data_IF_150506962207
#
_entry.id   IF_150506962207
#
_cell.length_a   1.000
_cell.length_b   1.000
_cell.length_c   1.000
_cell.angle_alpha   90.00
_cell.angle_beta   90.00
_cell.angle_gamma   90.00
#
_symmetry.space_group_name_H-M   'P 1'
#
loop_
_entity.id
_entity.type
_entity.pdbx_description
1 polymer ?
#
# COMPACT_ATOMS: atom_id res chain seq x y z
N UNK A 1 -15.48 -9.50 14.55
CA UNK A 1 -15.79 -10.60 14.58
C UNK A 1 -17.24 -11.34 14.21
N UNK A 2 -18.53 -10.46 13.74
CA UNK A 2 -19.63 -10.46 13.21
C UNK A 2 -19.69 -10.52 11.69
N UNK A 3 -18.85 -9.99 10.92
CA UNK A 3 -18.26 -10.06 9.77
C UNK A 3 -17.42 -11.18 9.21
N UNK A 4 -16.52 -12.09 10.06
CA UNK A 4 -15.59 -12.77 9.63
C UNK A 4 -16.37 -13.90 9.54
N UNK A 5 -17.27 -14.84 9.42
CA UNK A 5 -18.04 -15.76 9.68
C UNK A 5 -18.95 -15.50 8.02
N UNK A 6 -19.27 -14.38 7.83
CA UNK A 6 -20.21 -14.12 6.59
C UNK A 6 -18.84 -13.88 5.29
N UNK A 7 -17.87 -13.44 5.51
CA UNK A 7 -16.55 -13.51 4.16
C UNK A 7 -15.88 -14.76 4.07
N UNK A 8 -16.38 -15.84 5.05
CA UNK A 8 -16.60 -17.21 4.63
C UNK A 8 -17.56 -17.84 3.73
N UNK A 9 -18.87 -17.43 3.87
CA UNK A 9 -19.72 -17.90 2.65
C UNK A 9 -19.43 -17.29 1.81
N UNK A 10 -18.52 -17.97 0.79
CA UNK A 10 -17.94 -17.25 -0.54
C UNK A 10 -19.15 -16.45 -1.25
N UNK A 11 -18.64 -15.25 -1.69
CA UNK A 11 -19.62 -14.23 -2.67
C UNK A 11 -18.91 -14.90 -4.23
N UNK A 12 -19.85 -14.64 -4.85
CA UNK A 12 -19.78 -14.69 -5.99
C UNK A 12 -19.77 -13.42 -6.52
N UNK A 13 -18.63 -12.81 -7.69
CA UNK A 13 -18.27 -11.81 -8.04
C UNK A 13 -18.09 -11.91 -9.80
N UNK A 14 -18.44 -10.67 -10.25
CA UNK A 14 -18.82 -10.76 -11.80
C UNK A 14 -17.74 -9.86 -12.07
N UNK A 15 -16.58 -10.40 -12.99
CA UNK A 15 -15.33 -8.76 -13.60
C UNK A 15 -16.24 -8.78 -15.03
N UNK A 16 -17.17 -7.56 -14.96
CA UNK A 16 -17.57 -7.17 -16.44
C UNK A 16 -16.05 -6.92 -17.31
N UNK A 17 -15.05 -6.76 -17.41
CA UNK A 17 -14.01 -6.37 -17.96
C UNK A 17 -13.07 -7.37 -19.00
N UNK A 18 -13.45 -8.80 -18.07
CA UNK A 18 -12.87 -10.07 -18.72
C UNK A 18 -13.54 -10.88 -19.41
N UNK A 19 -13.34 -10.87 -20.96
CA UNK A 19 -13.96 -11.43 -21.51
C UNK A 19 -13.13 -13.30 -22.20
N UNK A 20 -12.25 -13.47 -20.93
CA UNK A 20 -12.36 -14.70 -20.63
C UNK A 20 -13.53 -15.82 -20.20
N UNK A 21 -13.07 -17.16 -19.82
CA UNK A 21 -13.89 -18.17 -19.57
C UNK A 21 -13.60 -18.70 -18.21
N UNK A 22 -12.52 -18.04 -17.93
CA UNK A 22 -11.92 -18.95 -16.89
C UNK A 22 -12.00 -18.61 -15.24
N UNK A 23 -12.60 -18.61 -14.48
CA UNK A 23 -12.81 -18.75 -13.49
C UNK A 23 -11.74 -18.22 -12.19
N UNK A 24 -12.12 -17.52 -11.18
CA UNK A 24 -10.54 -17.52 -10.06
C UNK A 24 -11.13 -17.30 -9.01
N UNK A 25 -10.38 -17.73 -7.72
CA UNK A 25 -10.58 -17.75 -6.73
C UNK A 25 -9.62 -16.52 -5.98
N UNK A 26 -10.42 -15.54 -5.05
CA UNK A 26 -10.15 -14.16 -4.90
C UNK A 26 -9.44 -14.95 -3.04
N UNK A 27 -8.69 -14.59 -2.86
CA UNK A 27 -8.46 -14.85 -1.42
C UNK A 27 -7.95 -13.15 -0.69
N UNK A 28 -8.44 -13.09 0.60
CA UNK A 28 -7.87 -11.85 1.43
C UNK A 28 -7.57 -12.08 2.63
N UNK A 29 -5.86 -11.81 2.47
CA UNK A 29 -5.13 -11.97 3.54
C UNK A 29 -4.53 -10.95 4.61
N UNK A 30 -4.96 -10.78 5.90
CA UNK A 30 -4.26 -10.00 6.33
C UNK A 30 -2.84 -10.52 7.40
N UNK A 31 -1.85 -9.23 6.66
CA UNK A 31 -0.76 -9.44 7.70
C UNK A 31 -0.66 -8.49 8.16
N UNK A 32 0.33 -8.75 9.26
CA UNK A 32 0.60 -7.47 10.53
C UNK A 32 2.24 -7.62 10.71
N UNK A 33 2.80 -6.76 11.08
CA UNK A 33 4.13 -6.21 11.11
C UNK A 33 4.31 -6.03 12.66
N UNK A 34 4.76 -6.39 13.53
CA UNK A 34 5.14 -6.05 14.58
C UNK A 34 6.58 -5.57 15.51
N UNK A 35 6.77 -4.76 16.17
CA UNK A 35 7.95 -4.30 16.58
C UNK A 35 7.95 -5.45 18.00
N UNK A 36 9.55 -5.29 18.77
CA UNK A 36 10.15 -6.05 19.59
C UNK A 36 9.46 -5.07 21.06
N UNK A 37 8.88 -3.68 21.06
CA UNK A 37 8.26 -2.85 21.98
C UNK A 37 7.25 -3.65 22.63
N UNK A 38 7.09 -3.29 23.72
CA UNK A 38 6.30 -3.78 24.15
C UNK A 38 4.74 -2.53 24.20
N UNK A 39 3.25 -3.17 23.61
CA UNK A 39 2.54 -2.38 23.69
C UNK A 39 2.30 -1.12 25.19
N UNK A 40 2.83 -0.15 24.89
CA UNK A 40 2.31 0.75 26.25
C UNK A 40 0.36 0.96 26.50
N UNK A 41 0.65 1.06 27.53
CA UNK A 41 -0.09 1.50 28.38
C UNK A 41 -0.71 2.65 27.72
N UNK A 42 -1.98 2.49 27.29
CA UNK A 42 -2.86 3.28 26.47
C UNK A 42 -3.49 3.57 25.40
N UNK A 43 -3.14 2.66 24.48
CA UNK A 43 -4.14 2.57 22.98
C UNK A 43 -4.48 1.14 23.52
N UNK A 44 -5.50 0.81 22.86
CA UNK A 44 -6.21 -0.26 22.72
C UNK A 44 -6.35 -1.13 23.32
N UNK A 45 -7.78 -1.76 24.41
CA UNK A 45 -7.75 -2.83 25.48
C UNK A 45 -7.38 -4.08 24.21
N UNK A 46 -6.54 -4.75 24.77
CA UNK A 46 -6.85 -6.75 24.97
C UNK A 46 -5.33 -7.17 24.61
N UNK A 47 -4.84 -8.37 25.23
CA UNK A 47 -4.63 -8.62 26.56
C UNK A 47 -3.39 -9.77 26.99
N UNK A 48 -2.82 -9.78 27.91
CA UNK A 48 -2.08 -10.98 28.19
C UNK A 48 -0.93 -10.91 27.78
N UNK A 49 0.10 -10.46 28.68
CA UNK A 49 2.11 -11.15 28.43
C UNK A 49 2.04 -11.23 27.20
N UNK A 50 3.41 -10.44 26.78
CA UNK A 50 4.18 -10.73 25.77
C UNK A 50 3.79 -10.29 23.97
N UNK A 51 2.73 -10.10 24.15
CA UNK A 51 2.25 -9.80 23.10
C UNK A 51 2.55 -8.88 22.03
N UNK A 52 3.37 -9.00 20.80
CA UNK A 52 4.55 -7.43 20.52
C UNK A 52 3.30 -6.48 19.83
N UNK A 53 3.59 -5.26 19.56
CA UNK A 53 2.89 -4.38 19.49
C UNK A 53 3.06 -4.39 17.95
N UNK A 54 1.49 -4.54 17.62
CA UNK A 54 1.44 -3.99 16.05
C UNK A 54 1.77 -2.34 14.99
N UNK A 55 2.68 -3.15 14.15
CA UNK A 55 3.05 -1.51 13.48
C UNK A 55 2.64 -1.19 12.28
N UNK A 56 2.32 -2.28 11.64
CA UNK A 56 1.67 -2.19 10.44
C UNK A 56 0.69 -3.12 9.92
N UNK A 57 -0.71 -3.10 9.55
CA UNK A 57 -2.17 -4.50 9.39
C UNK A 57 -1.88 -3.63 7.77
N UNK A 58 -1.71 -4.67 6.96
CA UNK A 58 -2.50 -4.93 5.59
C UNK A 58 -3.21 -5.88 5.02
N UNK A 59 -4.07 -5.80 4.47
CA UNK A 59 -4.63 -6.43 3.48
C UNK A 59 -4.25 -6.74 2.35
N UNK A 60 -3.92 -8.23 1.98
CA UNK A 60 -3.43 -8.64 0.86
C UNK A 60 -4.53 -9.59 -0.23
N UNK A 61 -4.21 -9.01 -1.31
CA UNK A 61 -5.06 -9.93 -2.36
C UNK A 61 -4.28 -10.69 -3.20
N UNK A 62 -5.05 -12.25 -3.30
CA UNK A 62 -4.47 -13.10 -3.90
C UNK A 62 -5.40 -13.86 -5.29
N UNK A 63 -5.04 -13.86 -6.11
CA UNK A 63 -6.21 -15.10 -7.42
C UNK A 63 -5.56 -15.99 -7.62
N UNK A 64 -6.52 -17.17 -7.98
CA UNK A 64 -6.14 -18.88 -8.20
C UNK A 64 -6.90 -19.30 -9.04
N UNK A 65 -6.05 -19.28 -9.87
CA UNK A 65 -7.22 -19.84 -11.28
C UNK A 65 -7.52 -21.38 -11.14
N UNK A 66 -8.12 -21.81 -11.97
CA UNK A 66 -8.40 -23.51 -11.61
C UNK A 66 -7.27 -24.36 -11.92
N UNK A 67 -6.36 -23.90 -13.13
CA UNK A 67 -5.21 -24.57 -13.01
C UNK A 67 -4.13 -24.45 -12.19
N UNK A 68 -4.27 -23.48 -11.09
CA UNK A 68 -3.77 -23.33 -9.74
C UNK A 68 -2.48 -21.83 -9.95
N UNK A 69 -2.70 -21.85 -11.12
CA UNK A 69 -2.03 -20.84 -10.82
C UNK A 69 -1.96 -19.41 -10.30
N UNK A 70 -1.15 -18.82 -9.31
CA UNK A 70 -1.56 -18.13 -8.39
C UNK A 70 -0.58 -16.53 -9.44
N UNK A 71 -1.54 -15.53 -8.60
CA UNK A 71 -1.04 -13.93 -8.58
C UNK A 71 -1.61 -13.57 -7.17
N UNK A 72 -1.30 -11.76 -7.37
CA UNK A 72 -1.10 -10.57 -6.75
C UNK A 72 -2.60 -10.12 -7.35
N UNK A 73 -3.40 -9.99 -6.93
CA UNK A 73 -5.08 -9.72 -6.92
C UNK A 73 -4.61 -8.15 -6.84
N UNK A 74 -3.53 -7.23 -6.58
CA UNK A 74 -3.35 -5.77 -6.41
C UNK A 74 -3.98 -5.50 -5.36
N UNK A 75 -4.61 -4.03 -5.77
CA UNK A 75 -5.41 -3.55 -4.43
C UNK A 75 -6.69 -3.17 -4.75
N UNK A 76 -7.30 -4.27 -3.75
CA UNK A 76 -8.29 -4.21 -3.45
C UNK A 76 -9.69 -4.40 -4.46
N UNK A 77 -9.25 -5.53 -5.65
CA UNK A 77 -9.73 -6.04 -6.92
C UNK A 77 -11.02 -5.95 -6.62
N UNK A 78 -11.99 -6.31 -5.58
CA UNK A 78 -12.81 -6.25 -5.45
C UNK A 78 -14.12 -5.15 -5.43
N UNK A 79 -13.60 -4.04 -5.57
CA UNK A 79 -13.88 -3.03 -5.86
C UNK A 79 -14.51 -2.42 -7.42
N UNK A 80 -13.48 -3.05 -8.18
CA UNK A 80 -14.08 -3.43 -9.41
C UNK A 80 -15.30 -4.42 -9.83
N UNK A 81 -15.16 -5.37 -9.46
CA UNK A 81 -16.28 -6.52 -9.29
C UNK A 81 -17.64 -6.40 -8.87
N UNK A 82 -18.83 -6.57 -9.40
CA UNK A 82 -20.20 -6.49 -9.35
C UNK A 82 -20.77 -7.29 -8.70
N UNK A 83 -21.49 -7.72 -7.41
CA UNK A 83 -22.21 -8.61 -6.82
C UNK A 83 -23.43 -9.91 -8.19
N UNK A 84 -22.83 -11.16 -8.46
CA UNK A 84 -23.59 -11.89 -9.35
C UNK A 84 -24.97 -11.52 -8.89
N UNK A 85 -26.36 -11.75 -9.80
CA UNK A 85 -27.35 -11.95 -9.99
C UNK A 85 -28.10 -13.08 -9.23
N UNK A 86 -29.40 -13.30 -9.19
CA UNK A 86 -29.82 -14.49 -8.81
C UNK A 86 -29.76 -15.53 -10.13
N UNK A 87 -30.05 -14.89 -11.21
CA UNK A 87 -30.13 -15.94 -12.42
C UNK A 87 -28.49 -16.31 -13.26
N UNK A 88 -27.55 -15.65 -12.56
CA UNK A 88 -26.15 -15.77 -12.98
C UNK A 88 -25.76 -16.80 -11.70
N UNK A 89 -26.08 -16.96 -10.61
CA UNK A 89 -25.59 -17.76 -9.51
C UNK A 89 -26.64 -19.18 -9.92
N UNK A 90 -27.54 -19.26 -10.50
CA UNK A 90 -28.04 -20.29 -10.70
C UNK A 90 -27.32 -20.77 -12.42
N UNK A 91 -26.94 -20.23 -13.61
CA UNK A 91 -26.19 -20.51 -14.19
C UNK A 91 -24.71 -21.22 -13.89
N UNK A 92 -24.40 -20.46 -12.65
CA UNK A 92 -22.59 -20.97 -12.19
C UNK A 92 -22.85 -21.81 -11.19
N UNK A 93 -23.61 -22.74 -11.18
CA UNK A 93 -23.66 -23.83 -10.40
C UNK A 93 -22.72 -24.87 -10.76
N UNK A 94 -22.88 -25.63 -12.14
CA UNK A 94 -21.94 -26.50 -12.14
C UNK A 94 -20.38 -25.90 -12.08
N UNK A 95 -20.14 -24.83 -12.23
CA UNK A 95 -18.45 -24.21 -12.04
C UNK A 95 -18.27 -24.35 -10.60
N UNK A 96 -19.27 -23.55 -9.76
CA UNK A 96 -19.04 -23.31 -8.56
C UNK A 96 -19.03 -24.69 -7.63
N UNK A 97 -19.74 -25.56 -7.99
CA UNK A 97 -19.58 -27.01 -7.28
C UNK A 97 -18.30 -27.88 -8.14
N UNK A 98 -17.69 -27.27 -8.57
CA UNK A 98 -16.35 -28.51 -9.78
C UNK A 98 -15.24 -28.39 -8.80
N UNK A 99 -14.90 -29.33 -8.38
CA UNK A 99 -13.48 -29.93 -7.45
C UNK A 99 -12.82 -29.25 -7.60
N UNK A 100 -12.14 -28.05 -8.41
CA UNK A 100 -11.03 -27.44 -7.81
C UNK A 100 -11.32 -26.45 -7.08
N UNK A 101 -12.34 -26.23 -6.18
CA UNK A 101 -13.05 -24.86 -5.57
C UNK A 101 -12.68 -25.88 -3.94
N UNK A 102 -11.90 -27.09 -3.93
CA UNK A 102 -11.47 -27.68 -2.98
C UNK A 102 -10.95 -26.26 -1.52
N UNK A 103 -11.06 -25.68 -0.40
CA UNK A 103 -10.55 -24.96 0.10
C UNK A 103 -9.24 -24.99 0.22
N UNK A 104 -8.80 -25.71 1.10
CA UNK A 104 -7.84 -26.22 2.00
C UNK A 104 -5.80 -26.25 0.77
N UNK A 105 -6.46 -26.60 -0.58
CA UNK A 105 -4.95 -26.44 -0.97
C UNK A 105 -4.80 -24.99 -1.48
N UNK A 106 -6.42 -24.43 -1.96
CA UNK A 106 -6.18 -23.10 -2.52
C UNK A 106 -5.52 -21.77 -1.60
N UNK A 107 -6.12 -22.24 -0.62
CA UNK A 107 -6.15 -21.36 0.74
C UNK A 107 -4.27 -21.37 1.07
N UNK A 108 -4.01 -22.74 1.24
CA UNK A 108 -2.28 -23.02 1.41
C UNK A 108 -1.50 -22.45 0.17
N UNK A 109 -2.07 -22.44 -0.99
CA UNK A 109 -1.12 -21.40 -2.25
C UNK A 109 -1.45 -20.19 -2.09
N UNK A 110 -2.47 -20.00 -1.36
CA UNK A 110 -2.47 -18.28 -1.99
C UNK A 110 -1.49 -17.63 -0.75
N UNK A 111 -0.95 -18.82 0.88
CA UNK A 111 -0.76 -18.07 2.05
C UNK A 111 0.63 -18.33 1.78
N UNK A 112 0.96 -19.47 0.57
CA UNK A 112 2.37 -19.50 0.45
C UNK A 112 3.11 -18.23 -0.76
N UNK A 113 2.21 -18.39 -1.62
CA UNK A 113 2.60 -17.14 -2.76
C UNK A 113 3.01 -15.60 -1.52
N UNK A 114 1.90 -15.13 -0.65
CA UNK A 114 1.73 -13.92 0.17
C UNK A 114 3.18 -13.94 0.72
N UNK A 115 3.48 -15.45 1.69
CA UNK A 115 5.38 -15.19 2.48
C UNK A 115 6.07 -14.90 1.38
N UNK A 116 6.48 -15.76 0.21
CA UNK A 116 7.16 -15.25 -1.16
C UNK A 116 7.34 -14.11 -1.39
N UNK A 117 6.09 -13.34 -2.03
CA UNK A 117 6.26 -12.37 -2.51
C UNK A 117 5.75 -10.91 -2.29
N UNK A 118 4.23 -11.48 -1.25
CA UNK A 118 4.09 -10.11 -0.76
C UNK A 118 4.58 -9.37 0.71
N UNK A 119 4.71 -10.25 1.79
CA UNK A 119 5.16 -10.27 3.16
C UNK A 119 6.41 -9.40 2.67
N UNK A 120 7.46 -9.84 2.32
CA UNK A 120 8.71 -8.98 1.85
C UNK A 120 8.56 -7.53 1.24
N UNK A 121 7.99 -7.49 0.67
CA UNK A 121 8.18 -6.30 -0.22
C UNK A 121 7.07 -5.36 1.34
N UNK A 122 5.86 -6.12 2.22
CA UNK A 122 5.21 -4.78 2.69
C UNK A 122 6.54 -4.23 3.83
N UNK A 123 7.17 -5.81 4.18
CA UNK A 123 8.40 -6.16 5.64
C UNK A 123 9.43 -4.42 5.19
N UNK A 124 9.47 -4.69 3.80
CA UNK A 124 11.02 -3.56 3.33
C UNK A 124 10.11 -2.05 3.05
N UNK A 125 9.13 -1.91 3.05
CA UNK A 125 8.39 -0.73 2.98
C UNK A 125 8.20 -0.03 4.79
N UNK A 126 8.04 -0.82 5.42
CA UNK A 126 7.56 -0.95 6.69
C UNK A 126 8.88 -0.30 7.67
N UNK A 127 9.88 -1.40 7.16
CA UNK A 127 11.46 -1.23 7.07
C UNK A 127 11.98 0.46 7.23
N UNK A 128 11.60 0.66 6.12
CA UNK A 128 12.35 1.95 5.37
C UNK A 128 11.28 3.18 6.47
N UNK A 129 10.72 3.00 6.68
CA UNK A 129 9.91 4.70 6.89
C UNK A 129 10.43 4.50 8.82
N UNK A 130 9.75 3.21 8.88
CA UNK A 130 10.62 2.91 10.60
C UNK A 130 11.71 3.06 10.95
N UNK A 131 13.09 2.84 10.42
CA UNK A 131 13.81 3.29 10.38
C UNK A 131 14.39 4.63 10.37
N UNK A 132 14.00 5.30 9.19
CA UNK A 132 13.47 6.66 9.22
C UNK A 132 13.37 7.73 10.23
N UNK A 133 12.19 6.94 11.19
CA UNK A 133 11.27 7.79 11.57
C UNK A 133 12.19 7.65 13.91
N UNK A 134 12.73 6.66 13.73
CA UNK A 134 13.46 6.11 14.87
C UNK A 134 14.91 7.11 14.56
N UNK A 135 15.28 6.69 13.63
CA UNK A 135 17.02 7.65 13.52
C UNK A 135 16.60 9.43 14.02
N UNK A 136 15.23 9.59 13.81
CA UNK A 136 15.36 10.99 13.19
C UNK A 136 14.62 11.56 15.06
N UNK A 137 14.20 10.23 15.95
CA UNK A 137 13.67 10.53 17.37
C UNK A 137 15.43 10.92 18.23
N UNK A 138 15.72 9.35 17.81
CA UNK A 138 17.28 9.03 18.14
C UNK A 138 17.90 10.63 18.71
N UNK A 139 18.27 11.15 17.32
CA UNK A 139 18.51 12.37 17.32
C UNK A 139 18.18 13.30 17.89
N UNK A 140 16.65 14.13 17.89
CA UNK A 140 15.85 14.44 18.66
C UNK A 140 16.35 14.31 20.59
N UNK A 141 16.02 13.27 20.61
CA UNK A 141 16.54 12.40 22.07
C UNK A 141 17.82 12.89 22.72
N UNK A 142 18.73 12.49 21.86
CA UNK A 142 19.73 12.91 22.33
C UNK A 142 20.57 14.32 22.20
N UNK A 143 20.40 15.22 21.10
CA UNK A 143 20.56 16.74 21.39
C UNK A 143 19.64 17.09 22.46
N UNK A 144 18.58 16.53 23.04
CA UNK A 144 17.61 17.46 24.28
C UNK A 144 18.93 16.90 25.19
N UNK A 145 18.31 15.84 25.82
CA UNK A 145 18.94 14.88 26.87
C UNK A 145 20.47 15.73 27.07
N UNK A 146 20.99 15.30 26.30
CA UNK A 146 22.69 15.65 26.25
C UNK A 146 23.21 17.14 26.72
N UNK A 147 22.08 18.16 26.07
CA UNK A 147 22.17 19.24 26.50
C UNK A 147 21.72 19.61 28.07
N UNK A 148 20.91 19.24 28.00
CA UNK A 148 20.49 19.26 29.83
C UNK A 148 20.95 18.32 30.87
N UNK A 149 21.76 17.18 30.52
CA UNK A 149 22.92 16.74 31.19
C UNK A 149 23.78 17.89 31.48
N UNK A 150 24.32 18.03 30.29
CA UNK A 150 25.85 18.87 30.36
C UNK A 150 25.56 20.09 31.07
N UNK A 151 24.47 20.77 31.03
CA UNK A 151 24.17 21.74 32.12
C UNK A 151 24.08 21.79 33.50
N UNK A 152 23.37 20.34 33.83
CA UNK A 152 23.27 20.00 35.53
C UNK A 152 24.41 19.90 35.86
N UNK A 153 25.64 18.90 35.32
CA UNK A 153 27.00 18.51 35.33
C UNK A 153 27.56 19.64 36.04
N UNK A 154 27.30 20.65 34.70
CA UNK A 154 28.36 21.92 34.92
C UNK A 154 27.77 22.50 36.21
N UNK A 155 26.19 22.51 36.52
CA UNK A 155 25.95 23.75 37.77
C UNK A 155 26.39 23.00 38.71
N UNK A 156 26.09 21.52 39.04
CA UNK A 156 27.15 20.43 40.00
C UNK A 156 28.34 20.85 40.51
N UNK A 157 29.40 21.28 39.32
CA UNK A 157 30.86 21.31 39.52
C UNK A 157 30.83 22.83 40.00
N UNK A 158 29.68 23.60 39.18
CA UNK A 158 29.84 25.60 40.01
C UNK A 158 30.00 25.17 41.27
N UNK A 159 28.87 24.32 41.97
CA UNK A 159 28.11 24.48 43.12
C UNK A 159 29.27 23.51 44.32
N UNK A 160 29.66 22.73 44.01
CA UNK A 160 31.01 21.95 44.51
C UNK A 160 32.26 22.51 44.56
N UNK A 161 32.38 23.41 43.89
CA UNK A 161 33.28 24.71 43.82
C UNK A 161 33.24 25.72 45.12
N UNK A 162 31.84 26.52 45.06
CA UNK A 162 31.43 27.07 45.61
C UNK A 162 31.24 26.80 47.23
N UNK A 163 30.90 25.28 47.46
CA UNK A 163 30.91 24.92 48.88
C UNK A 163 32.78 24.85 49.51
N UNK A 164 33.39 24.13 48.80
CA UNK A 164 34.74 24.17 49.06
C UNK A 164 35.71 25.70 49.64
N UNK A 165 35.02 26.11 48.48
CA UNK A 165 35.51 28.01 48.68
C UNK A 165 34.61 28.62 49.99
N UNK A 166 33.73 28.59 50.65
CA UNK A 166 32.47 28.17 52.05
C UNK A 166 33.29 27.55 52.53
N UNK A 167 33.74 26.48 52.75
CA UNK A 167 33.84 25.38 53.77
C UNK A 167 35.82 25.82 54.57
N UNK A 168 36.24 26.94 53.56
CA UNK A 168 37.72 27.37 53.77
C UNK A 168 37.38 28.54 54.95
N UNK A 169 35.86 29.03 54.93
CA UNK A 169 35.76 30.34 55.82
C UNK A 169 34.48 30.43 56.36
N UNK A 170 34.96 30.13 57.91
CA UNK A 170 33.74 29.39 58.73
C UNK A 170 32.52 30.88 58.53
N UNK A 171 31.44 29.87 57.95
CA UNK A 171 30.17 31.02 57.98
C UNK A 171 29.10 29.34 58.01
N UNK A 172 28.45 29.77 58.48
CA UNK A 172 27.09 28.71 59.22
C UNK A 172 26.15 28.47 58.24
N UNK A 173 25.75 27.40 58.11
CA UNK A 173 25.22 26.38 56.83
C UNK A 173 23.24 26.47 57.09
N UNK A 174 22.97 28.13 55.96
CA UNK A 174 21.69 28.18 56.38
C UNK A 174 21.01 27.79 54.75
N UNK A 175 22.01 27.92 53.68
CA UNK A 175 21.55 27.17 52.65
C UNK A 175 22.68 26.14 51.93
N UNK A 176 22.39 25.14 52.24
CA UNK A 176 22.76 24.03 51.13
C UNK A 176 22.40 23.74 49.87
N UNK A 177 22.91 23.93 49.03
CA UNK A 177 22.43 24.48 47.43
C UNK A 177 23.18 23.46 47.31
N UNK A 178 22.37 22.17 47.07
CA UNK A 178 23.02 20.89 47.44
C UNK A 178 23.27 20.56 45.67
N UNK A 179 24.65 20.25 46.06
CA UNK A 179 25.49 20.16 44.19
C UNK A 179 25.09 18.64 43.84
N UNK A 180 24.72 18.00 45.19
CA UNK A 180 24.50 16.66 45.00
C UNK A 180 22.84 16.74 43.99
N UNK A 181 21.96 16.96 44.70
CA UNK A 181 20.62 17.63 44.02
C UNK A 181 21.22 17.74 42.38
N UNK A 182 21.75 18.32 41.97
CA UNK A 182 22.02 18.79 40.93
C UNK A 182 22.76 17.44 40.11
N UNK A 183 23.54 17.05 40.68
CA UNK A 183 24.27 15.24 39.93
C UNK A 183 23.54 14.67 39.87
N UNK A 184 22.59 14.28 40.91
CA UNK A 184 21.22 13.67 40.82
C UNK A 184 20.44 13.62 39.46
N UNK A 185 20.45 14.79 39.69
CA UNK A 185 19.39 15.28 38.03
C UNK A 185 19.87 14.74 36.73
N UNK A 186 21.58 14.85 36.77
CA UNK A 186 22.25 14.80 35.65
C UNK A 186 22.14 13.01 35.63
N UNK A 187 21.76 12.56 36.30
CA UNK A 187 21.95 11.09 36.87
C UNK A 187 20.53 10.61 36.22
N UNK A 188 19.78 11.40 36.32
CA UNK A 188 18.09 10.89 36.38
C UNK A 188 18.45 10.85 34.95
N UNK A 189 18.87 12.18 34.10
CA UNK A 189 18.80 12.92 33.07
C UNK A 189 19.51 11.62 31.84
N UNK A 190 20.35 11.05 32.39
CA UNK A 190 21.48 9.98 31.65
C UNK A 190 20.64 8.44 31.53
N UNK A 191 19.92 7.93 32.75
CA UNK A 191 19.54 6.92 32.68
C UNK A 191 18.14 6.91 31.93
N UNK A 192 17.52 8.26 31.63
CA UNK A 192 16.48 8.24 30.99
C UNK A 192 16.71 8.63 30.04
N UNK A 193 17.94 8.69 29.12
CA UNK A 193 18.60 9.05 27.93
C UNK A 193 18.88 7.54 27.26
N UNK A 194 19.68 6.11 27.98
CA UNK A 194 19.43 5.05 28.12
C UNK A 194 18.62 3.99 28.20
N UNK A 195 17.69 4.46 28.75
CA UNK A 195 16.38 3.39 28.66
C UNK A 195 15.10 4.26 27.52
N UNK A 196 15.87 5.21 27.12
CA UNK A 196 14.85 5.84 25.71
C UNK A 196 15.47 5.51 24.53
N UNK A 197 17.00 5.25 24.63
CA UNK A 197 17.56 4.69 23.85
C UNK A 197 16.95 3.07 23.39
N UNK A 198 17.38 2.32 24.72
CA UNK A 198 16.87 0.83 24.49
C UNK A 198 15.73 0.28 23.93
N UNK A 199 14.75 1.45 24.76
CA UNK A 199 13.22 1.48 23.84
C UNK A 199 12.95 1.40 22.79
N UNK A 200 13.75 2.04 21.65
CA UNK A 200 13.84 2.85 20.46
C UNK A 200 14.53 1.77 19.47
N UNK A 201 15.85 0.60 20.28
CA UNK A 201 16.07 0.17 19.82
C UNK A 201 15.26 -1.23 19.47
N UNK A 202 14.63 -1.74 20.53
CA UNK A 202 12.99 -2.40 20.51
C UNK A 202 12.32 -1.95 19.17
N UNK A 203 11.82 -0.94 19.24
CA UNK A 203 10.69 -0.41 18.32
C UNK A 203 11.58 -0.11 16.97
N UNK A 204 12.68 -0.97 16.84
CA UNK A 204 13.42 -1.13 15.49
C UNK A 204 13.43 -2.10 15.04
N UNK A 205 13.51 -3.17 16.30
CA UNK A 205 13.28 -4.95 15.74
C UNK A 205 11.80 -5.39 15.41
N UNK A 206 12.07 -5.38 14.47
CA UNK A 206 10.32 -5.61 13.48
C UNK A 206 10.46 -6.95 12.56
N UNK A 207 9.23 -7.64 12.79
CA UNK A 207 8.88 -8.76 12.50
C UNK A 207 7.54 -8.70 11.56
N UNK A 208 7.42 -9.25 10.51
CA UNK A 208 6.69 -9.93 9.93
C UNK A 208 5.33 -11.47 10.44
N UNK A 209 4.33 -11.46 10.85
CA UNK A 209 3.54 -12.23 11.20
C UNK A 209 3.25 -13.21 9.97
N UNK A 210 3.14 -14.43 9.50
CA UNK A 210 2.33 -15.16 8.71
C UNK A 210 0.87 -14.38 8.22
N UNK A 211 0.69 -14.72 6.86
CA UNK A 211 -0.48 -13.82 6.80
C UNK A 211 -2.03 -14.91 6.75
N UNK A 212 -2.98 -14.40 7.61
CA UNK A 212 -3.86 -15.30 7.91
C UNK A 212 -5.46 -15.05 6.64
N UNK A 213 -5.51 -15.79 6.17
CA UNK A 213 -6.57 -15.61 5.23
C UNK A 213 -8.06 -15.26 6.39
N UNK A 214 -8.45 -14.02 5.66
CA UNK A 214 -10.07 -13.48 6.38
C UNK A 214 -11.40 -13.31 5.45
N UNK A 215 -10.76 -13.98 4.32
CA UNK A 215 -12.42 -13.97 3.40
C UNK A 215 -12.05 -14.50 2.02
N UNK A 216 -12.95 -15.12 1.56
CA UNK A 216 -12.73 -15.42 -0.26
C UNK A 216 -14.03 -15.10 -1.05
N UNK A 217 -13.70 -14.97 -2.12
CA UNK A 217 -14.61 -14.82 -3.02
C UNK A 217 -14.49 -15.24 -4.09
N UNK A 218 -15.39 -15.97 -5.00
CA UNK A 218 -15.10 -16.70 -6.50
C UNK A 218 -15.36 -15.15 -7.73
N UNK A 219 -14.70 -15.20 -8.30
CA UNK A 219 -14.82 -14.33 -9.52
C UNK A 219 -14.72 -14.79 -10.62
N UNK A 220 -15.48 -14.53 -11.45
CA UNK A 220 -16.27 -15.32 -12.54
C UNK A 220 -16.50 -13.76 -13.70
N UNK A 221 -15.18 -14.28 -14.73
CA UNK A 221 -15.44 -13.23 -15.85
C UNK A 221 -16.29 -13.32 -16.58
N UNK A 222 -16.76 -12.03 -17.22
CA UNK A 222 -18.35 -11.30 -18.02
C UNK A 222 -18.31 -12.44 -19.32
N UNK A 223 -16.82 -13.52 -19.99
CA UNK A 223 -16.75 -14.02 -21.29
C UNK A 223 -17.36 -15.48 -20.73
N UNK A 224 -17.56 -15.94 -19.80
CA UNK A 224 -17.70 -16.95 -18.91
C UNK A 224 -19.22 -17.01 -18.91
N UNK A 225 -19.63 -16.02 -18.58
CA UNK A 225 -21.30 -15.97 -18.63
C UNK A 225 -21.63 -15.52 -20.01
N UNK A 226 -21.16 -15.02 -20.66
CA UNK A 226 -22.03 -14.32 -22.02
C UNK A 226 -21.55 -15.81 -22.83
N UNK A 227 -20.40 -16.43 -22.80
CA UNK A 227 -19.62 -17.28 -23.93
C UNK A 227 -19.43 -16.66 -25.58
N UNK A 228 -20.10 -17.93 -26.17
CA UNK A 228 -20.23 -16.94 -27.92
C UNK A 228 -21.00 -15.70 -27.82
N UNK A 229 -21.80 -15.41 -26.91
CA UNK A 229 -22.67 -13.89 -27.33
C UNK A 229 -22.08 -12.31 -26.49
N UNK A 230 -20.41 -12.86 -26.43
CA UNK A 230 -19.44 -12.00 -26.18
C UNK A 230 -19.94 -10.39 -27.24
N UNK A 231 -20.19 -9.22 -26.74
CA UNK A 231 -19.97 -8.32 -28.14
C UNK A 231 -19.16 -8.40 -28.40
N UNK A 232 -18.56 -7.90 -29.57
CA UNK A 232 -17.14 -7.63 -30.50
C UNK A 232 -16.61 -6.54 -29.91
N UNK A 233 -17.55 -5.63 -29.32
CA UNK A 233 -16.61 -4.29 -29.19
C UNK A 233 -15.87 -5.02 -27.69
N UNK A 234 -16.11 -5.59 -27.03
CA UNK A 234 -15.36 -6.25 -25.62
C UNK A 234 -13.77 -6.62 -26.22
N UNK A 235 -14.16 -7.19 -27.50
CA UNK A 235 -12.42 -7.73 -27.91
C UNK A 235 -12.23 -7.04 -28.53
N UNK A 236 -12.59 -6.39 -29.19
CA UNK A 236 -11.88 -5.16 -29.51
C UNK A 236 -11.12 -4.24 -28.92
N UNK A 237 -11.58 -3.77 -27.76
CA UNK A 237 -10.85 -2.73 -26.50
C UNK A 237 -10.08 -3.42 -26.30
N UNK A 238 -10.01 -4.85 -26.01
CA UNK A 238 -8.50 -5.48 -25.58
C UNK A 238 -7.11 -5.34 -26.74
N UNK A 239 -7.57 -5.53 -27.67
CA UNK A 239 -7.07 -5.08 -29.03
C UNK A 239 -6.19 -3.28 -28.87
N UNK A 240 -7.40 -2.60 -28.81
CA UNK A 240 -6.92 -1.10 -28.85
C UNK A 240 -6.11 -0.77 -27.57
N UNK A 241 -6.52 -1.51 -26.74
CA UNK A 241 -5.67 -1.37 -25.35
C UNK A 241 -4.12 -1.27 -25.08
N UNK A 242 -4.04 -2.94 -26.22
CA UNK A 242 -2.43 -3.36 -26.34
C UNK A 242 -1.86 -2.84 -27.32
N UNK A 243 -2.79 -1.83 -28.33
CA UNK A 243 -1.61 -0.61 -29.21
C UNK A 243 -1.67 0.29 -28.01
N UNK A 244 -2.64 0.79 -27.29
CA UNK A 244 -2.12 1.74 -26.75
C UNK A 244 -0.96 1.68 -25.45
N UNK A 245 -0.66 0.35 -25.20
CA UNK A 245 0.11 0.08 -24.27
C UNK A 245 1.80 0.61 -24.67
N UNK A 246 1.49 -0.62 -25.77
CA UNK A 246 2.78 -0.38 -26.74
C UNK A 246 3.22 0.62 -27.15
N UNK A 247 2.35 1.73 -27.77
CA UNK A 247 2.10 3.03 -27.80
C UNK A 247 3.36 3.81 -26.95
N UNK A 248 2.35 3.87 -25.49
CA UNK A 248 3.07 4.27 -23.94
C UNK A 248 4.34 4.03 -24.03
N UNK A 249 4.52 2.33 -23.73
CA UNK A 249 5.89 1.96 -23.37
C UNK A 249 6.78 2.58 -24.54
N UNK A 250 7.01 3.05 -25.45
CA UNK A 250 7.61 3.03 -26.81
C UNK A 250 7.55 4.59 -26.55
N UNK A 251 6.70 5.37 -26.50
CA UNK A 251 6.78 7.09 -26.06
C UNK A 251 7.89 7.21 -24.72
N UNK A 252 7.63 6.39 -23.81
CA UNK A 252 8.33 6.64 -22.44
C UNK A 252 9.72 6.34 -22.52
N UNK A 253 10.17 5.05 -23.43
CA UNK A 253 11.53 4.95 -23.69
C UNK A 253 12.10 5.99 -24.98
N UNK A 254 11.42 6.41 -25.45
CA UNK A 254 11.76 7.63 -26.18
C UNK A 254 12.05 8.73 -25.79
N UNK A 255 11.65 9.25 -24.63
CA UNK A 255 12.15 10.24 -23.48
C UNK A 255 12.71 9.99 -22.19
N UNK A 256 13.83 9.02 -23.20
CA UNK A 256 14.71 8.23 -22.02
C UNK A 256 14.46 8.22 -20.17
N UNK A 257 13.00 7.81 -20.54
CA UNK A 257 12.92 7.26 -18.99
C UNK A 257 12.40 5.33 -18.96
N UNK A 258 12.79 4.83 -18.16
CA UNK A 258 12.66 3.62 -18.13
C UNK A 258 11.28 2.58 -18.02
N UNK A 259 10.31 2.41 -18.66
CA UNK A 259 9.13 1.95 -18.49
C UNK A 259 9.36 0.51 -18.44
N UNK A 260 7.88 -0.11 -17.01
CA UNK A 260 7.99 -1.53 -16.71
C UNK A 260 6.06 -1.46 -17.39
N UNK A 261 5.97 -2.50 -18.05
CA UNK A 261 4.74 -3.22 -17.54
C UNK A 261 4.65 -3.83 -16.20
N UNK A 262 3.35 -3.15 -15.61
CA UNK A 262 2.62 -4.02 -14.09
C UNK A 262 1.23 -4.16 -14.52
N UNK A 263 0.78 -3.72 -15.76
CA UNK A 263 -0.53 -3.72 -15.68
C UNK A 263 -1.59 -5.15 -15.34
N UNK A 264 -0.81 -6.05 -15.38
CA UNK A 264 -1.15 -7.46 -14.64
C UNK A 264 -0.87 -7.44 -13.08
N UNK A 265 -0.41 -6.64 -12.44
CA UNK A 265 -0.33 -6.94 -11.13
C UNK A 265 -1.51 -6.07 -10.52
N UNK A 266 -2.47 -5.40 -10.69
CA UNK A 266 -3.51 -4.51 -10.54
C UNK A 266 -3.49 -3.45 -9.17
N UNK A 267 -2.22 -3.02 -9.75
CA UNK A 267 -1.48 -1.74 -9.15
C UNK A 267 -2.58 -0.20 -9.26
N UNK A 268 -3.77 -0.42 -9.95
CA UNK A 268 -4.31 1.00 -10.43
C UNK A 268 -3.94 2.27 -11.46
N UNK A 269 -2.94 1.09 -11.82
CA UNK A 269 -1.79 1.50 -13.35
C UNK A 269 -1.40 0.70 -14.09
N UNK A 270 -0.81 1.00 -15.50
CA UNK A 270 -0.58 0.09 -16.44
C UNK A 270 0.89 0.16 -16.26
N UNK A 271 1.53 1.33 -16.45
CA UNK A 271 3.41 1.36 -16.84
C UNK A 271 3.51 1.94 -15.08
N UNK A 272 5.15 1.37 -14.83
CA UNK A 272 6.02 1.93 -14.23
C UNK A 272 6.64 1.92 -14.72
N UNK A 273 6.94 3.74 -14.64
CA UNK A 273 8.09 4.50 -15.60
C UNK A 273 9.04 5.26 -14.73
N UNK A 274 10.31 5.28 -14.64
CA UNK A 274 11.57 5.32 -13.80
C UNK A 274 12.06 6.31 -15.04
N UNK A 275 11.87 7.71 -14.21
CA UNK A 275 12.48 8.95 -14.87
C UNK A 275 13.90 8.94 -14.16
N UNK A 276 14.82 8.60 -14.73
CA UNK A 276 16.31 8.87 -14.52
C UNK A 276 16.86 10.49 -13.84
N UNK A 277 16.60 11.96 -14.49
CA UNK A 277 16.74 13.02 -14.03
C UNK A 277 16.12 13.42 -13.22
N UNK A 278 14.45 12.89 -12.93
CA UNK A 278 13.97 13.36 -11.90
C UNK A 278 14.60 12.22 -10.32
N UNK A 279 14.94 11.44 -10.99
CA UNK A 279 15.14 10.03 -9.65
C UNK A 279 13.59 9.46 -9.23
N UNK A 280 12.74 9.58 -9.93
CA UNK A 280 11.24 9.67 -9.30
C UNK A 280 10.62 8.59 -10.52
N UNK A 281 9.88 7.84 -9.99
CA UNK A 281 8.98 6.53 -10.49
C UNK A 281 7.49 7.32 -11.27
N UNK A 282 7.35 7.50 -12.33
CA UNK A 282 5.81 7.67 -12.98
C UNK A 282 4.94 6.79 -12.75
N UNK A 283 3.59 7.06 -12.57
CA UNK A 283 2.88 5.54 -12.77
C UNK A 283 2.05 6.13 -13.82
N UNK A 284 1.59 5.37 -14.39
CA UNK A 284 0.97 5.62 -15.69
C UNK A 284 -0.50 4.77 -16.15
N UNK A 285 -1.04 4.86 -15.96
CA UNK A 285 -2.60 4.52 -15.99
C UNK A 285 -2.66 4.78 -18.11
N UNK A 286 -3.09 3.73 -18.62
CA UNK A 286 -3.47 3.79 -20.34
C UNK A 286 -4.65 3.50 -20.68
N UNK A 287 -5.22 4.22 -21.26
CA UNK A 287 -6.58 4.14 -22.02
C UNK A 287 -7.07 3.93 -23.32
N UNK A 288 -7.05 2.97 -24.17
CA UNK A 288 -6.61 3.14 -25.52
C UNK A 288 -8.19 3.09 -26.04
N UNK A 289 -8.89 3.85 -27.05
CA UNK A 289 -9.87 3.89 -27.04
C UNK A 289 -9.92 4.31 -28.96
N UNK A 290 -10.94 3.53 -29.78
CA UNK A 290 -11.07 4.10 -30.84
C UNK A 290 -11.04 5.38 -31.44
N UNK A 291 -10.26 6.13 -32.66
CA UNK A 291 -10.72 7.13 -32.71
C UNK A 291 -12.51 7.27 -33.03
N UNK A 292 -12.72 8.74 -32.54
CA UNK A 292 -14.10 9.01 -32.29
C UNK A 292 -15.05 8.69 -31.14
N UNK A 293 -14.49 8.02 -30.51
CA UNK A 293 -14.94 7.36 -28.86
C UNK A 293 -15.77 8.46 -27.88
N UNK A 294 -16.78 8.27 -27.51
CA UNK A 294 -17.35 9.71 -26.85
C UNK A 294 -16.64 9.87 -25.83
N UNK A 295 -15.95 8.51 -24.93
CA UNK A 295 -15.76 8.58 -23.60
C UNK A 295 -14.26 7.15 -23.51
N UNK A 296 -14.15 7.24 -21.87
CA UNK A 296 -13.16 6.42 -21.20
C UNK A 296 -13.78 6.33 -19.67
N UNK A 297 -13.82 4.82 -20.37
CA UNK A 297 -14.02 3.83 -18.50
C UNK A 297 -13.18 4.07 -17.37
N UNK A 298 -12.73 4.69 -16.16
CA UNK A 298 -11.98 4.44 -15.55
C UNK A 298 -12.08 3.65 -13.97
N UNK A 299 -11.95 2.96 -13.55
CA UNK A 299 -11.92 1.91 -12.62
C UNK A 299 -12.03 2.72 -11.32
N UNK A 300 -12.50 2.22 -10.10
CA UNK A 300 -12.61 2.85 -8.69
C UNK A 300 -10.93 2.49 -8.70
N UNK A 301 -10.28 1.53 -8.48
CA UNK A 301 -8.92 1.37 -7.83
C UNK A 301 -8.02 2.41 -8.81
N UNK A 302 -7.93 2.74 -9.77
CA UNK A 302 -7.26 3.50 -10.83
C UNK A 302 -7.34 5.07 -9.90
N UNK A 303 -8.93 5.31 -9.60
CA UNK A 303 -8.80 6.73 -9.54
C UNK A 303 -8.78 6.80 -8.04
N UNK A 304 -8.58 5.80 -7.34
CA UNK A 304 -8.12 6.11 -5.84
C UNK A 304 -6.41 6.07 -6.10
N UNK A 305 -6.17 5.15 -7.00
CA UNK A 305 -4.47 5.58 -6.74
C UNK A 305 -4.24 6.93 -7.32
N UNK A 306 -4.76 7.14 -8.26
CA UNK A 306 -4.37 8.27 -8.89
C UNK A 306 -4.53 9.77 -8.28
N UNK A 307 -5.62 9.43 -6.75
CA UNK A 307 -5.58 10.60 -5.73
C UNK A 307 -4.80 9.99 -5.01
N UNK A 308 -4.24 8.98 -4.62
CA UNK A 308 -3.43 8.93 -3.53
C UNK A 308 -1.79 9.35 -3.87
N UNK A 309 -2.04 9.04 -5.16
CA UNK A 309 -0.25 9.99 -5.98
C UNK A 309 0.19 10.64 -6.99
N UNK A 310 -0.91 11.84 -6.57
CA UNK A 310 -1.28 12.28 -7.84
C UNK A 310 0.05 13.41 -8.36
N UNK A 311 1.15 13.66 -8.05
CA UNK A 311 2.58 13.73 -8.41
C UNK A 311 3.04 12.94 -9.41
N UNK A 312 2.67 11.45 -8.89
CA UNK A 312 3.34 10.08 -10.05
C UNK A 312 2.37 10.05 -11.03
N UNK A 313 1.28 10.27 -10.55
CA UNK A 313 0.25 9.21 -11.48
C UNK A 313 -0.08 10.30 -12.70
N UNK A 314 -0.26 9.51 -13.94
CA UNK A 314 -0.58 9.81 -15.32
C UNK A 314 -1.82 9.25 -16.10
N UNK A 315 -2.37 9.79 -16.33
CA UNK A 315 -3.63 9.03 -16.97
C UNK A 315 -3.27 9.42 -19.01
N UNK A 316 -2.39 8.32 -19.80
CA UNK A 316 -2.34 8.26 -20.80
C UNK A 316 -3.51 7.68 -21.81
N UNK A 317 -3.95 8.74 -22.67
CA UNK A 317 -5.31 8.73 -23.58
C UNK A 317 -4.24 8.17 -25.07
N UNK A 318 -4.69 7.22 -25.49
CA UNK A 318 -4.57 6.95 -26.99
C UNK A 318 -5.50 6.39 -27.49
N UNK A 319 -5.52 7.27 -28.79
CA UNK A 319 -6.87 6.88 -30.04
C UNK A 319 -5.96 5.90 -31.04
N UNK A 320 -6.83 4.82 -31.17
CA UNK A 320 -6.07 4.16 -32.32
C UNK A 320 -7.32 4.08 -33.69
N UNK A 321 -6.80 3.95 -34.62
CA UNK A 321 -6.87 3.80 -35.75
C UNK A 321 -6.80 3.20 -36.71
N UNK A 322 -7.60 2.17 -37.69
CA UNK A 322 -6.72 1.14 -38.71
C UNK A 322 -5.49 0.65 -37.95
N UNK A 323 -5.51 0.37 -36.37
CA UNK A 323 -4.21 -0.75 -35.99
C UNK A 323 -3.44 -0.22 -35.65
N UNK A 324 -3.86 1.13 -35.82
CA UNK A 324 -2.43 2.38 -35.57
C UNK A 324 -2.67 3.49 -34.31
N UNK A 325 -1.80 3.86 -33.38
CA UNK A 325 -2.06 4.38 -32.60
C UNK A 325 -1.67 5.70 -32.89
N UNK A 326 -2.45 6.63 -32.95
CA UNK A 326 -1.89 8.11 -32.86
C UNK A 326 -1.29 8.62 -31.67
N UNK A 327 -0.58 9.27 -31.70
CA UNK A 327 0.72 9.62 -30.69
C UNK A 327 0.01 10.17 -28.91
N UNK A 328 0.31 9.14 -27.90
CA UNK A 328 -0.13 9.45 -26.89
C UNK A 328 -0.48 10.73 -26.05
N UNK A 329 -1.15 11.14 -25.34
CA UNK A 329 -1.71 12.66 -24.48
C UNK A 329 -2.00 12.25 -23.08
N UNK A 330 -1.09 12.93 -22.33
CA UNK A 330 -0.63 12.57 -21.16
C UNK A 330 -1.59 13.65 -20.21
N UNK A 331 -2.39 13.09 -18.93
CA UNK A 331 -3.52 14.17 -18.32
C UNK A 331 -2.74 14.04 -16.73
N UNK A 332 -2.12 14.61 -15.99
CA UNK A 332 -0.64 15.14 -15.13
C UNK A 332 -2.28 15.14 -13.96
N UNK A 333 -2.59 14.56 -12.14
CA UNK A 333 -3.12 14.92 -11.56
C UNK A 333 -4.61 14.80 -12.25
N UNK A 334 -5.07 13.85 -13.02
CA UNK A 334 -6.62 13.50 -13.37
C UNK A 334 -7.94 13.31 -12.89
N UNK A 335 -7.62 13.17 -11.31
CA UNK A 335 -8.84 12.91 -10.38
C UNK A 335 -8.78 14.06 -9.35
N UNK A 336 -9.90 14.43 -9.07
CA UNK A 336 -9.91 15.63 -8.14
C UNK A 336 -11.11 15.01 -6.28
N UNK A 337 -11.89 13.97 -7.26
CA UNK A 337 -12.77 13.50 -6.42
C UNK A 337 -13.06 12.04 -6.39
N UNK A 338 -13.29 11.66 -5.28
CA UNK A 338 -13.15 10.25 -5.23
C UNK A 338 -14.43 9.29 -5.73
N UNK A 339 -15.03 8.21 -6.32
CA UNK A 339 -16.17 7.95 -6.52
C UNK A 339 -17.09 7.47 -5.33
N UNK A 340 -18.38 7.60 -5.47
CA UNK A 340 -19.04 7.20 -4.32
C UNK A 340 -19.07 5.76 -4.33
N UNK A 341 -19.29 5.52 -2.59
CA UNK A 341 -19.08 4.35 -2.19
C UNK A 341 -19.65 2.70 -3.16
N UNK A 342 -20.54 2.84 -3.81
CA UNK A 342 -21.25 2.34 -4.72
C UNK A 342 -20.83 1.69 -6.46
N UNK A 343 -19.79 2.83 -6.48
CA UNK A 343 -19.40 3.32 -8.13
C UNK A 343 -18.52 2.36 -8.47
N UNK A 344 -18.19 1.12 -9.16
CA UNK A 344 -17.32 0.44 -9.37
C UNK A 344 -16.05 0.75 -10.49
N UNK A 345 -16.97 2.13 -11.87
CA UNK A 345 -16.13 2.68 -12.26
C UNK A 345 -16.44 3.95 -12.85
N UNK A 346 -15.90 4.76 -13.37
CA UNK A 346 -16.50 6.42 -13.89
C UNK A 346 -16.72 6.60 -15.58
N UNK A 347 -17.81 6.60 -16.24
CA UNK A 347 -17.64 6.74 -17.53
C UNK A 347 -16.52 8.60 -17.20
N UNK A 348 -16.08 8.94 -17.97
CA UNK A 348 -15.10 10.67 -18.69
C UNK A 348 -15.55 10.85 -20.11
N UNK A 349 -15.86 12.00 -20.43
CA UNK A 349 -16.11 12.66 -21.35
C UNK A 349 -14.74 12.58 -22.36
N UNK A 350 -14.14 11.77 -23.14
CA UNK A 350 -12.87 11.81 -24.06
C UNK A 350 -12.04 13.27 -24.49
N UNK A 351 -13.24 14.01 -24.60
CA UNK A 351 -12.96 15.07 -25.39
C UNK A 351 -12.51 16.18 -24.28
N UNK A 352 -13.30 16.14 -23.46
CA UNK A 352 -12.91 16.84 -21.91
C UNK A 352 -11.52 16.66 -21.62
N UNK A 353 -11.21 15.35 -21.58
CA UNK A 353 -10.01 14.52 -20.84
C UNK A 353 -8.91 14.98 -21.72
N UNK A 354 -9.11 15.03 -23.13
CA UNK A 354 -8.37 15.71 -24.29
C UNK A 354 -8.00 17.12 -24.18
N UNK A 355 -8.82 17.75 -23.74
CA UNK A 355 -8.38 19.64 -23.85
C UNK A 355 -7.67 19.54 -22.54
N UNK A 356 -7.65 19.14 -21.45
CA UNK A 356 -6.63 19.12 -20.58
C UNK A 356 -5.64 18.38 -20.70
N UNK A 357 -5.31 17.95 -21.82
CA UNK A 357 -3.83 17.15 -22.04
C UNK A 357 -2.68 17.52 -22.81
N UNK A 358 -1.43 17.02 -22.34
CA UNK A 358 -0.60 17.29 -22.82
C UNK A 358 0.22 16.90 -24.08
N UNK A 359 1.49 17.02 -24.96
CA UNK A 359 1.92 16.13 -25.47
C UNK A 359 3.41 15.50 -24.02
N UNK A 360 3.44 14.07 -23.94
CA UNK A 360 4.22 13.60 -23.18
C UNK A 360 5.89 14.19 -22.70
N UNK A 361 6.08 14.53 -21.73
CA UNK A 361 7.22 15.07 -21.38
C UNK A 361 7.85 14.53 -20.09
#
# INVERSE_FOLDING_TARGET
DKHRQTLRSGAVLVDPTDPSQTPRALFFLEQNIRDAGSAQIGTERSRTNGDKRVVSREVHFVEIDEQGNVRAGGHAPYLDYEPATSEQLTALAPVLNANWLNGDDLEANAIAYAIENLVPRHLARVRERREELIDKMLAAVHERLTKEINYWDKRAAELRQQEKHRNAGFQPATTRLNADRAQQRADELAARLEHRTEELALERQISATPPVVIGGAIVVPIGLLLGERIPPELLDTRITEAIAMQAVMQTEADLDNHPRDVSKDNLGYDVESLDPRAGRLRFIEVKGRRAGADAVTITRNEILTGINSPDQYILALVEVQDEHARPPRYIRKPFEKEPDFGVTSVNYNLNELLARSKAPS
#
